data_IF_007547619494
#
_entry.id   IF_007547619494
#
_cell.length_a   1.000
_cell.length_b   1.000
_cell.length_c   1.000
_cell.angle_alpha   90.00
_cell.angle_beta   90.00
_cell.angle_gamma   90.00
#
_symmetry.space_group_name_H-M   'P 1'
#
loop_
_entity.id
_entity.type
_entity.pdbx_description
1 polymer ?
#
# COMPACT_ATOMS: atom_id res chain seq x y z
N UNK A 1 -0.54 -12.68 -40.58
CA UNK A 1 1.03 -12.31 -41.09
C UNK A 1 2.21 -13.69 -40.32
N UNK A 2 2.36 -14.25 -41.80
CA UNK A 2 3.32 -15.46 -41.97
C UNK A 2 4.78 -15.15 -41.58
N UNK A 3 5.41 -15.40 -40.40
CA UNK A 3 6.92 -15.10 -39.90
C UNK A 3 7.02 -14.97 -38.47
N UNK A 4 6.27 -16.05 -37.79
CA UNK A 4 6.81 -16.22 -36.69
C UNK A 4 8.03 -17.14 -36.46
N UNK A 5 9.56 -16.30 -36.94
CA UNK A 5 10.89 -16.91 -36.22
C UNK A 5 10.52 -17.26 -34.48
N UNK A 6 10.60 -18.36 -34.25
CA UNK A 6 10.93 -18.68 -32.71
C UNK A 6 12.53 -17.88 -32.39
N UNK A 7 12.57 -16.81 -32.11
CA UNK A 7 13.71 -15.97 -31.21
C UNK A 7 14.34 -17.28 -29.99
N UNK A 8 15.40 -17.56 -30.56
CA UNK A 8 16.02 -18.49 -29.60
C UNK A 8 15.75 -18.24 -27.92
N UNK A 9 15.39 -18.88 -27.58
CA UNK A 9 15.00 -18.63 -25.65
C UNK A 9 16.47 -18.36 -24.97
N UNK A 10 17.10 -16.91 -25.01
CA UNK A 10 18.33 -16.41 -24.59
C UNK A 10 17.78 -17.12 -22.84
N UNK A 11 19.30 -18.39 -22.82
CA UNK A 11 19.59 -18.57 -21.44
C UNK A 11 19.81 -17.53 -20.63
N UNK A 12 19.20 -16.82 -20.55
CA UNK A 12 19.17 -15.16 -19.26
C UNK A 12 18.31 -15.79 -18.45
N UNK A 13 16.79 -16.22 -19.06
CA UNK A 13 15.54 -16.76 -18.03
C UNK A 13 15.95 -17.75 -16.85
N UNK A 14 17.00 -18.08 -16.70
CA UNK A 14 17.37 -19.66 -15.61
C UNK A 14 18.40 -18.59 -14.87
N UNK A 15 19.40 -18.14 -15.71
CA UNK A 15 20.27 -17.25 -14.74
C UNK A 15 19.20 -16.37 -13.68
N UNK A 16 18.60 -15.47 -14.63
CA UNK A 16 17.47 -14.57 -13.68
C UNK A 16 17.11 -15.23 -12.25
N UNK A 17 16.19 -15.87 -12.79
CA UNK A 17 15.38 -17.07 -12.27
C UNK A 17 16.20 -17.17 -10.68
N UNK A 18 17.28 -17.63 -10.64
CA UNK A 18 18.53 -18.11 -10.23
C UNK A 18 18.81 -16.96 -9.11
N UNK A 19 18.83 -15.58 -9.35
CA UNK A 19 19.34 -14.45 -8.95
C UNK A 19 18.55 -14.28 -7.93
N UNK A 20 17.19 -14.15 -8.85
CA UNK A 20 15.89 -13.41 -7.82
C UNK A 20 15.27 -14.18 -6.49
N UNK A 21 16.10 -15.73 -6.71
CA UNK A 21 15.45 -16.66 -5.81
C UNK A 21 16.57 -16.16 -4.57
N UNK A 22 17.73 -15.70 -4.88
CA UNK A 22 19.06 -15.64 -4.14
C UNK A 22 18.74 -14.21 -3.17
N UNK A 23 18.57 -13.03 -4.18
CA UNK A 23 18.33 -11.72 -3.50
C UNK A 23 16.81 -12.04 -2.72
N UNK A 24 16.04 -12.14 -3.31
CA UNK A 24 14.82 -12.64 -2.67
C UNK A 24 14.92 -13.08 -1.04
N UNK A 25 15.87 -14.54 -0.82
CA UNK A 25 16.15 -14.58 0.62
C UNK A 25 17.07 -14.39 0.92
N UNK A 26 18.35 -13.47 0.86
CA UNK A 26 18.51 -12.85 1.23
C UNK A 26 18.00 -11.95 2.14
N UNK A 27 17.34 -10.85 1.11
CA UNK A 27 16.79 -9.60 2.02
C UNK A 27 15.19 -10.03 2.71
N UNK A 28 14.83 -11.47 2.60
CA UNK A 28 13.35 -12.52 3.15
C UNK A 28 14.37 -12.41 4.96
N UNK A 29 15.20 -13.04 4.78
CA UNK A 29 16.30 -13.21 6.00
C UNK A 29 16.58 -11.63 6.17
N UNK A 30 16.91 -10.56 6.01
CA UNK A 30 17.58 -9.68 6.53
C UNK A 30 16.28 -8.86 7.21
N UNK A 31 15.19 -9.02 6.58
CA UNK A 31 13.77 -8.81 7.01
C UNK A 31 13.16 -9.03 8.54
N UNK A 32 13.28 -10.43 8.36
CA UNK A 32 13.40 -11.45 9.63
C UNK A 32 14.13 -10.99 10.64
N UNK A 33 15.74 -10.91 10.41
CA UNK A 33 16.71 -10.75 11.53
C UNK A 33 16.46 -8.88 11.79
N UNK A 34 15.54 -7.97 11.36
CA UNK A 34 15.43 -6.97 11.44
C UNK A 34 14.37 -7.01 12.38
N UNK A 35 12.80 -7.43 12.19
CA UNK A 35 11.92 -8.15 12.86
C UNK A 35 12.27 -8.80 14.18
N UNK A 36 13.10 -9.65 13.94
CA UNK A 36 13.60 -10.14 15.02
C UNK A 36 14.37 -9.30 16.14
N UNK A 37 15.43 -8.43 15.94
CA UNK A 37 15.83 -7.66 16.44
C UNK A 37 14.97 -6.53 16.96
N UNK A 38 13.89 -5.97 16.26
CA UNK A 38 12.88 -5.36 17.06
C UNK A 38 12.11 -5.98 17.98
N UNK A 39 11.91 -6.80 17.83
CA UNK A 39 11.24 -8.14 18.81
C UNK A 39 11.83 -8.39 20.10
N UNK A 40 13.15 -8.68 20.35
CA UNK A 40 14.15 -8.74 21.03
C UNK A 40 14.65 -7.43 21.84
N UNK A 41 14.77 -6.62 20.85
CA UNK A 41 15.27 -4.85 21.68
C UNK A 41 13.49 -4.63 22.35
N UNK A 42 12.40 -5.24 22.27
CA UNK A 42 11.36 -4.77 23.02
C UNK A 42 11.66 -5.26 24.31
N UNK A 43 11.89 -6.96 24.51
CA UNK A 43 11.74 -7.65 24.95
C UNK A 43 13.13 -7.52 26.81
N UNK A 44 13.72 -6.77 26.57
CA UNK A 44 15.08 -6.72 27.52
C UNK A 44 13.89 -5.80 28.39
N UNK A 45 14.06 -6.03 29.55
CA UNK A 45 13.45 -5.67 30.99
C UNK A 45 14.44 -4.33 30.81
N UNK A 46 14.16 -3.16 31.11
CA UNK A 46 14.38 -1.65 31.44
C UNK A 46 14.79 -1.38 32.78
N UNK A 47 16.14 -2.14 33.09
CA UNK A 47 16.65 -1.65 34.36
C UNK A 47 16.82 -0.13 34.51
N UNK A 48 16.15 0.59 35.17
CA UNK A 48 16.17 1.65 35.69
C UNK A 48 17.30 2.11 36.16
N UNK A 49 18.08 3.32 36.55
CA UNK A 49 18.59 3.96 37.08
C UNK A 49 18.86 5.59 36.47
N UNK A 50 17.74 6.37 37.26
CA UNK A 50 18.27 7.75 36.99
C UNK A 50 18.37 8.64 36.14
N UNK A 51 17.36 9.72 35.35
CA UNK A 51 17.52 10.85 35.13
C UNK A 51 15.74 11.70 34.74
N UNK A 52 15.24 11.64 35.76
CA UNK A 52 14.28 12.18 35.84
C UNK A 52 13.03 13.57 35.78
N UNK A 53 14.39 14.34 34.98
CA UNK A 53 13.79 15.41 34.31
C UNK A 53 13.83 15.86 32.74
N UNK A 54 14.58 15.00 32.34
CA UNK A 54 15.16 14.98 30.58
C UNK A 54 13.98 14.19 29.79
N UNK A 55 13.54 13.05 30.82
CA UNK A 55 12.70 11.93 30.30
C UNK A 55 11.30 12.65 30.11
N UNK A 56 10.50 13.26 30.91
CA UNK A 56 9.63 13.66 30.29
C UNK A 56 9.60 14.50 29.27
N UNK A 57 10.41 14.94 28.59
CA UNK A 57 10.55 16.02 27.33
C UNK A 57 11.12 14.51 26.16
N UNK A 58 11.77 13.41 26.53
CA UNK A 58 12.00 12.23 25.65
C UNK A 58 10.98 11.31 25.83
N UNK A 59 10.03 10.91 26.26
CA UNK A 59 8.66 9.98 26.69
C UNK A 59 7.88 10.75 25.76
N UNK A 60 7.50 11.85 25.32
CA UNK A 60 6.72 12.30 24.25
C UNK A 60 7.26 12.31 23.17
N UNK A 61 9.10 12.12 23.25
CA UNK A 61 9.21 12.34 21.51
C UNK A 61 9.63 10.58 21.44
N UNK A 62 9.71 9.84 22.23
CA UNK A 62 9.75 8.41 21.69
C UNK A 62 8.68 7.72 21.13
N UNK A 63 7.79 8.27 21.86
CA UNK A 63 6.17 7.47 21.59
C UNK A 63 5.60 7.95 20.29
N UNK A 64 6.26 8.88 19.56
CA UNK A 64 5.81 9.30 18.42
C UNK A 64 6.42 8.72 17.31
N UNK A 65 7.94 7.80 17.53
CA UNK A 65 8.96 7.33 16.75
C UNK A 65 7.98 5.97 16.64
N UNK A 66 7.55 5.24 17.65
CA UNK A 66 7.20 3.88 16.81
C UNK A 66 6.11 3.53 15.84
N UNK A 67 5.30 4.63 15.80
CA UNK A 67 3.98 4.41 14.55
C UNK A 67 4.81 5.01 13.60
N UNK A 68 5.63 5.97 13.28
CA UNK A 68 6.33 6.19 12.22
C UNK A 68 7.11 5.11 11.84
N UNK A 69 7.86 4.66 12.54
CA UNK A 69 9.05 3.70 12.72
C UNK A 69 8.33 2.35 11.71
N UNK A 70 7.47 1.90 12.22
CA UNK A 70 6.06 0.82 11.88
C UNK A 70 5.88 1.68 10.24
N UNK A 71 5.21 2.60 10.32
CA UNK A 71 4.95 3.10 8.60
C UNK A 71 5.97 2.75 7.91
N UNK A 72 7.39 3.62 8.03
CA UNK A 72 8.72 3.67 7.31
C UNK A 72 9.30 2.26 6.77
N UNK A 73 8.86 1.13 7.91
CA UNK A 73 9.63 -0.18 7.49
C UNK A 73 8.62 -1.07 7.32
N UNK A 74 7.44 -0.47 7.17
CA UNK A 74 6.40 -1.44 6.86
C UNK A 74 6.01 -1.41 4.99
N UNK A 75 5.82 -0.20 4.69
CA UNK A 75 5.83 0.42 3.14
C UNK A 75 7.26 0.47 2.63
N UNK A 76 8.21 0.54 3.67
CA UNK A 76 9.84 0.07 2.99
C UNK A 76 9.65 -1.54 2.18
N UNK A 77 9.31 -1.98 3.20
CA UNK A 77 8.95 -3.56 2.84
C UNK A 77 8.37 -4.04 1.68
N UNK A 78 7.41 -3.00 1.67
CA UNK A 78 6.28 -3.46 0.30
C UNK A 78 6.71 -2.65 -0.77
N UNK A 79 7.85 -1.85 -0.80
CA UNK A 79 8.64 -1.26 -1.66
C UNK A 79 9.46 -2.33 -2.66
N UNK A 80 10.13 -2.72 -1.23
CA UNK A 80 11.39 -4.19 -1.63
C UNK A 80 10.10 -5.30 -2.36
N UNK A 81 9.48 -5.51 -1.72
CA UNK A 81 8.82 -6.86 -2.69
C UNK A 81 8.13 -6.31 -4.37
N UNK A 82 7.55 -5.13 -4.44
CA UNK A 82 7.10 -4.61 -5.14
C UNK A 82 8.70 -4.87 -6.39
N UNK A 83 9.39 -4.25 -5.83
CA UNK A 83 10.68 -4.29 -6.86
C UNK A 83 11.32 -5.55 -6.94
N UNK A 84 10.82 -6.40 -6.56
CA UNK A 84 11.13 -7.77 -6.84
C UNK A 84 9.53 -8.62 -7.45
N UNK A 85 8.77 -8.00 -7.21
CA UNK A 85 7.83 -8.55 -8.33
C UNK A 85 8.13 -7.53 -9.56
N UNK A 86 8.37 -6.44 -10.04
CA UNK A 86 8.63 -5.92 -11.30
C UNK A 86 9.79 -6.62 -11.88
N UNK A 87 10.50 -7.21 -11.57
CA UNK A 87 11.46 -7.96 -12.32
C UNK A 87 11.06 -9.39 -12.95
N UNK A 88 9.60 -9.87 -13.11
CA UNK A 88 8.75 -10.56 -13.60
C UNK A 88 9.51 -10.57 -15.22
N UNK A 89 9.26 -11.79 -15.42
CA UNK A 89 9.33 -12.18 -17.13
C UNK A 89 8.33 -11.48 -17.80
N UNK A 90 7.10 -11.41 -17.42
CA UNK A 90 5.94 -10.82 -17.97
C UNK A 90 5.98 -9.21 -18.17
N UNK A 91 6.42 -8.48 -17.23
CA UNK A 91 7.06 -7.10 -17.03
C UNK A 91 7.38 -6.60 -18.35
N UNK A 92 8.65 -6.63 -18.90
CA UNK A 92 9.51 -5.66 -19.79
C UNK A 92 8.20 -5.78 -20.99
N UNK A 93 7.12 -7.06 -21.89
CA UNK A 93 7.03 -6.99 -22.83
C UNK A 93 5.29 -7.03 -22.38
N UNK A 94 4.84 -6.82 -21.24
CA UNK A 94 3.23 -6.65 -21.24
C UNK A 94 2.85 -5.45 -20.75
N UNK A 95 3.86 -4.25 -19.83
CA UNK A 95 3.82 -3.18 -19.00
C UNK A 95 2.48 -2.17 -20.20
N UNK A 96 2.91 -1.94 -21.19
CA UNK A 96 2.18 -1.49 -22.10
C UNK A 96 1.20 -1.35 -22.46
N UNK A 97 0.82 -3.06 -22.87
CA UNK A 97 -0.30 -3.46 -23.58
C UNK A 97 -1.58 -3.75 -22.34
N UNK A 98 -0.89 -4.25 -20.96
CA UNK A 98 -1.53 -4.69 -19.71
C UNK A 98 -1.89 -3.60 -18.67
N UNK A 99 -0.79 -2.63 -18.96
CA UNK A 99 -0.94 -1.21 -17.58
C UNK A 99 -0.94 -0.10 -18.64
N UNK A 100 -0.29 0.23 -18.90
CA UNK A 100 -0.70 2.19 -19.76
C UNK A 100 -1.45 2.29 -20.40
N UNK A 101 -1.79 1.11 -21.61
CA UNK A 101 -2.64 1.41 -22.47
C UNK A 101 -4.41 1.11 -21.55
N UNK A 102 -4.39 0.45 -20.48
CA UNK A 102 -5.86 0.23 -20.10
C UNK A 102 -6.40 1.59 -19.25
N UNK A 103 -5.11 2.06 -18.62
CA UNK A 103 -4.95 2.83 -17.26
C UNK A 103 -6.07 4.46 -18.34
N UNK A 104 -5.33 4.35 -19.66
CA UNK A 104 -5.46 5.42 -20.31
C UNK A 104 -6.98 5.51 -21.04
N UNK A 105 -6.94 4.24 -21.45
CA UNK A 105 -9.03 4.29 -22.47
C UNK A 105 -9.78 5.13 -22.50
N UNK A 106 -10.15 5.41 -21.32
CA UNK A 106 -11.55 6.25 -20.82
C UNK A 106 -10.38 7.85 -20.63
N UNK A 107 -9.07 8.34 -20.62
CA UNK A 107 -8.70 8.87 -20.17
C UNK A 107 -9.24 10.30 -21.05
N UNK A 108 -9.34 11.67 -20.64
CA UNK A 108 -9.73 12.99 -21.24
C UNK A 108 -8.38 13.16 -22.05
N UNK A 109 -8.65 13.68 -23.58
CA UNK A 109 -7.83 14.13 -24.43
C UNK A 109 -6.42 14.62 -23.98
N UNK A 110 -6.64 15.53 -23.60
CA UNK A 110 -5.49 16.38 -22.85
C UNK A 110 -4.89 15.24 -21.68
N UNK A 111 -4.87 14.43 -21.45
CA UNK A 111 -4.27 12.83 -20.69
C UNK A 111 -3.69 12.03 -21.14
N UNK A 112 -3.96 11.76 -22.72
CA UNK A 112 -3.42 10.76 -23.48
C UNK A 112 -1.74 11.20 -23.41
N UNK A 113 -1.69 12.25 -24.51
CA UNK A 113 -0.19 12.25 -24.28
C UNK A 113 0.88 11.69 -23.21
N UNK A 114 0.65 11.44 -21.76
CA UNK A 114 1.24 11.42 -20.62
C UNK A 114 1.51 9.60 -20.93
N UNK A 115 0.24 9.13 -21.17
CA UNK A 115 0.03 7.58 -21.69
C UNK A 115 0.93 7.43 -22.78
N UNK A 116 1.10 8.30 -23.76
CA UNK A 116 1.73 8.07 -25.11
C UNK A 116 3.36 8.21 -24.62
N UNK A 117 3.95 9.65 -23.92
CA UNK A 117 5.10 9.17 -23.60
C UNK A 117 5.51 8.32 -22.20
N UNK A 118 4.89 7.46 -21.46
CA UNK A 118 5.18 6.21 -21.00
C UNK A 118 4.93 5.63 -21.77
N UNK A 119 4.66 4.94 -23.02
CA UNK A 119 4.44 3.91 -23.66
C UNK A 119 5.98 3.90 -24.48
N UNK A 120 6.05 5.16 -25.31
CA UNK A 120 7.18 5.34 -26.14
C UNK A 120 8.17 5.57 -24.87
N UNK A 121 8.72 5.80 -23.62
CA UNK A 121 10.19 5.62 -23.02
C UNK A 121 10.23 4.35 -23.04
N UNK A 122 8.88 3.43 -22.25
CA UNK A 122 8.93 2.12 -21.89
C UNK A 122 9.12 1.20 -23.45
N UNK A 123 9.31 1.13 -24.44
CA UNK A 123 9.42 1.03 -25.64
C UNK A 123 10.81 0.78 -26.17
N UNK A 124 11.02 2.04 -26.22
CA UNK A 124 13.09 2.39 -26.60
C UNK A 124 13.50 0.98 -25.86
N UNK A 125 13.49 0.50 -25.13
CA UNK A 125 14.06 -0.78 -23.97
C UNK A 125 13.73 -1.01 -23.18
N UNK A 126 12.52 -1.92 -23.36
CA UNK A 126 11.22 -2.46 -22.01
C UNK A 126 12.25 -2.99 -21.32
N UNK A 127 13.17 -3.74 -21.04
CA UNK A 127 13.99 -4.47 -20.41
C UNK A 127 14.93 -3.69 -19.48
N UNK A 128 15.54 -2.73 -20.32
CA UNK A 128 16.47 -1.61 -18.97
C UNK A 128 15.62 -0.45 -18.32
N UNK A 129 14.33 -0.26 -18.86
CA UNK A 129 13.76 0.48 -18.29
C UNK A 129 12.90 -0.25 -17.20
N UNK A 130 12.39 -1.62 -17.28
CA UNK A 130 11.74 -2.29 -16.36
C UNK A 130 12.99 -2.68 -15.01
N UNK A 131 14.19 -2.82 -15.46
CA UNK A 131 14.95 -3.20 -14.73
C UNK A 131 16.01 -1.62 -13.63
N UNK A 132 15.69 -0.61 -14.62
CA UNK A 132 15.70 0.86 -13.83
C UNK A 132 14.77 0.68 -12.67
N UNK A 133 13.28 0.76 -12.93
CA UNK A 133 12.30 0.55 -12.35
C UNK A 133 12.11 -0.34 -11.00
N UNK A 134 12.95 -1.34 -11.00
CA UNK A 134 12.68 -2.68 -10.10
C UNK A 134 14.01 -1.60 -9.34
N UNK A 135 14.76 -1.18 -9.78
CA UNK A 135 16.02 -0.42 -8.71
C UNK A 135 16.00 0.29 -7.95
N UNK A 136 15.37 1.47 -8.54
CA UNK A 136 14.12 2.67 -7.55
C UNK A 136 13.12 1.80 -6.96
N UNK A 137 12.51 1.17 -6.71
CA UNK A 137 11.75 0.72 -5.95
C UNK A 137 12.61 -0.12 -4.84
N UNK A 138 13.39 -0.71 -5.17
CA UNK A 138 14.24 -1.59 -4.18
C UNK A 138 14.98 -0.29 -3.38
N UNK A 139 15.33 0.53 -3.78
CA UNK A 139 16.58 1.71 -3.14
C UNK A 139 15.86 2.12 -2.02
N UNK A 140 14.26 2.79 -2.67
CA UNK A 140 13.56 3.28 -1.56
C UNK A 140 13.11 2.36 -0.58
N UNK A 141 12.84 1.43 -0.87
CA UNK A 141 12.32 0.78 0.05
C UNK A 141 13.42 0.23 1.07
N UNK A 142 14.67 -0.30 0.74
CA UNK A 142 15.91 -0.77 1.14
C UNK A 142 16.41 0.88 2.25
N UNK A 143 15.95 1.94 1.98
CA UNK A 143 15.93 3.41 2.34
C UNK A 143 15.12 3.11 3.57
N UNK A 144 14.15 3.38 3.26
CA UNK A 144 12.92 3.63 4.39
C UNK A 144 13.23 2.52 5.47
N UNK A 145 13.85 1.22 5.43
CA UNK A 145 13.99 -0.07 6.18
C UNK A 145 15.25 0.23 7.30
N UNK A 146 16.01 0.70 6.15
CA UNK A 146 17.61 0.43 6.91
C UNK A 146 18.09 2.13 7.55
N UNK A 147 17.66 3.02 7.07
CA UNK A 147 18.20 4.47 7.39
C UNK A 147 17.02 4.90 8.86
N UNK A 148 18.18 5.85 10.04
CA UNK A 148 17.41 6.14 10.48
C UNK A 148 17.20 7.62 10.36
N UNK A 149 15.87 8.53 10.92
CA UNK A 149 15.94 9.90 11.09
C UNK A 149 17.15 10.76 10.61
N UNK A 150 17.17 11.48 9.21
CA UNK A 150 18.52 12.06 8.78
C UNK A 150 18.12 12.63 7.88
N UNK A 151 19.09 13.62 7.56
CA UNK A 151 19.04 14.12 6.07
C UNK A 151 18.95 13.21 4.92
N UNK A 152 19.99 12.11 4.71
CA UNK A 152 19.71 11.01 3.78
C UNK A 152 18.50 10.40 3.49
N UNK A 153 17.51 9.72 4.55
CA UNK A 153 16.48 9.55 5.05
C UNK A 153 15.36 10.04 4.23
N UNK A 154 15.17 11.43 4.82
CA UNK A 154 14.77 12.69 4.13
C UNK A 154 14.37 13.05 2.57
N UNK A 155 15.63 12.61 1.75
CA UNK A 155 16.32 12.58 0.91
C UNK A 155 15.37 11.13 -0.20
N UNK A 156 15.50 10.14 0.40
CA UNK A 156 15.07 8.88 0.44
C UNK A 156 12.84 8.91 0.24
N UNK A 157 12.31 9.99 1.22
CA UNK A 157 10.82 9.73 0.99
C UNK A 157 10.78 10.50 -0.27
N UNK A 158 11.80 12.27 -0.44
CA UNK A 158 11.24 12.75 -1.47
C UNK A 158 11.69 12.20 -2.64
N UNK A 159 12.39 11.37 -3.02
CA UNK A 159 12.38 10.06 -3.89
C UNK A 159 11.39 9.35 -4.15
N UNK A 160 10.71 8.77 -3.11
CA UNK A 160 9.81 8.01 -2.84
C UNK A 160 8.28 8.76 -3.38
N UNK A 161 8.26 10.43 -2.92
CA UNK A 161 7.54 11.01 -3.24
C UNK A 161 7.40 11.10 -4.73
N UNK A 162 8.11 12.10 -5.40
CA UNK A 162 8.69 11.66 -6.64
C UNK A 162 8.41 10.98 -7.68
N UNK A 163 8.59 9.25 -7.11
CA UNK A 163 8.67 7.91 -8.15
C UNK A 163 7.01 7.49 -8.18
N UNK A 164 6.59 7.93 -6.70
CA UNK A 164 4.82 7.82 -6.49
C UNK A 164 4.32 7.98 -7.51
N UNK A 165 4.63 10.05 -7.60
CA UNK A 165 3.82 10.22 -8.59
C UNK A 165 3.71 10.09 -10.32
N UNK A 166 5.14 9.90 -10.33
CA UNK A 166 5.25 9.48 -11.99
C UNK A 166 4.68 7.71 -12.04
N UNK A 167 4.47 7.06 -11.15
CA UNK A 167 3.50 6.08 -11.11
C UNK A 167 2.27 6.29 -11.37
N UNK A 168 1.62 6.96 -10.53
CA UNK A 168 0.20 7.72 -10.30
C UNK A 168 -0.16 8.42 -11.40
N UNK A 169 0.51 8.85 -12.54
CA UNK A 169 0.29 9.69 -13.55
C UNK A 169 0.67 9.09 -14.87
N UNK A 170 1.71 8.47 -14.86
CA UNK A 170 1.58 7.54 -16.04
C UNK A 170 1.14 6.02 -15.78
N UNK A 171 1.77 5.27 -14.71
CA UNK A 171 1.38 3.29 -14.71
C UNK A 171 -0.39 3.63 -14.31
N UNK A 172 -0.37 4.51 -13.49
CA UNK A 172 -2.17 4.27 -13.38
C UNK A 172 -2.99 5.28 -13.96
N UNK A 173 -3.05 5.82 -14.51
CA UNK A 173 -3.48 6.95 -15.67
C UNK A 173 -4.41 8.00 -14.71
N UNK A 174 -3.84 8.45 -13.51
CA UNK A 174 -4.09 8.63 -12.53
C UNK A 174 -5.66 8.12 -11.32
N UNK A 175 -5.45 6.86 -11.38
CA UNK A 175 -5.96 5.97 -11.32
C UNK A 175 -7.57 5.79 -11.01
N UNK A 176 -8.12 6.90 -11.90
CA UNK A 176 -9.83 7.53 -12.17
C UNK A 176 -10.41 6.88 -13.60
N UNK A 177 -9.02 6.75 -14.73
CA UNK A 177 -9.67 6.49 -16.50
C UNK A 177 -9.46 5.06 -16.41
N UNK A 178 -9.01 4.26 -15.62
CA UNK A 178 -9.62 2.75 -16.17
C UNK A 178 -11.15 2.08 -15.77
N UNK A 179 -11.11 1.34 -16.88
CA UNK A 179 -12.37 0.48 -16.07
C UNK A 179 -12.82 -0.16 -14.75
N UNK A 180 -13.51 -0.03 -14.46
CA UNK A 180 -14.17 -0.87 -12.88
C UNK A 180 -13.28 -0.25 -12.03
N UNK A 181 -12.96 1.15 -11.85
CA UNK A 181 -12.61 2.01 -10.91
C UNK A 181 -13.35 2.00 -9.55
N UNK A 182 -13.09 0.93 -8.30
CA UNK A 182 -14.02 1.25 -7.23
C UNK A 182 -12.66 0.91 -6.10
N UNK A 183 -13.27 1.87 -4.74
CA UNK A 183 -12.65 1.15 -3.93
C UNK A 183 -12.10 -0.48 -3.35
N UNK A 184 -13.24 -1.14 -3.69
CA UNK A 184 -13.09 -2.83 -3.80
C UNK A 184 -11.96 -3.43 -4.91
N UNK A 185 -11.85 -2.71 -6.18
CA UNK A 185 -11.27 -2.67 -7.01
C UNK A 185 -9.77 -2.51 -6.65
N UNK A 186 -8.87 -1.36 -6.44
CA UNK A 186 -7.91 -0.62 -5.93
C UNK A 186 -7.74 0.76 -6.19
N UNK A 187 -9.19 1.34 -6.93
CA UNK A 187 -9.19 2.31 -7.03
C UNK A 187 -9.54 3.52 -6.08
N UNK A 188 -9.16 4.64 -5.96
CA UNK A 188 -7.99 5.20 -6.66
C UNK A 188 -6.94 4.77 -7.37
N UNK A 189 -5.48 4.61 -6.57
CA UNK A 189 -4.58 3.65 -6.58
C UNK A 189 -4.16 3.73 -5.23
N UNK A 190 -3.13 2.44 -5.14
CA UNK A 190 -2.48 1.51 -4.25
C UNK A 190 -1.50 3.05 -4.10
N UNK A 191 -0.83 3.69 -4.67
CA UNK A 191 0.42 4.32 -4.80
C UNK A 191 -0.06 5.87 -4.29
N UNK A 192 -1.28 6.35 -4.17
CA UNK A 192 -1.81 7.25 -3.38
C UNK A 192 -1.82 7.11 -1.73
N UNK A 193 -1.86 5.86 -1.20
CA UNK A 193 -1.81 5.36 -0.20
C UNK A 193 -0.32 5.45 0.36
N UNK A 194 1.03 5.18 -0.52
CA UNK A 194 2.11 5.24 -0.16
C UNK A 194 2.01 6.92 -0.37
N UNK A 195 1.99 7.52 -1.39
CA UNK A 195 1.73 8.85 -1.13
C UNK A 195 1.63 9.69 0.04
N UNK A 196 0.58 9.20 0.43
CA UNK A 196 -0.21 9.81 1.99
C UNK A 196 0.93 9.59 3.25
N UNK A 197 1.73 8.14 3.19
CA UNK A 197 2.67 7.73 4.29
C UNK A 197 3.72 8.42 3.80
N UNK A 198 3.67 8.49 3.34
CA UNK A 198 5.48 9.41 2.52
C UNK A 198 5.11 10.68 3.01
N UNK A 199 4.24 11.48 2.99
CA UNK A 199 4.01 12.85 3.24
C UNK A 199 3.89 12.93 4.74
N UNK A 200 3.46 11.87 5.38
CA UNK A 200 3.08 11.85 6.52
C UNK A 200 4.62 11.92 7.44
N UNK A 201 5.57 10.39 6.93
CA UNK A 201 6.78 10.88 7.47
C UNK A 201 7.54 11.90 7.49
N UNK A 202 7.16 12.51 6.28
CA UNK A 202 8.33 13.82 5.88
C UNK A 202 7.60 14.81 7.22
N UNK A 203 6.09 15.31 7.40
CA UNK A 203 5.56 16.11 7.89
C UNK A 203 6.14 15.73 9.37
N UNK A 204 5.96 14.33 10.00
CA UNK A 204 6.12 14.20 10.80
C UNK A 204 7.37 14.59 11.47
N UNK A 205 8.76 14.48 10.26
CA UNK A 205 10.48 14.64 10.60
C UNK A 205 10.36 16.31 10.52
N UNK A 206 9.52 16.88 10.63
CA UNK A 206 9.30 18.60 10.30
C UNK A 206 8.82 19.20 11.93
N UNK A 207 8.51 18.44 12.78
CA UNK A 207 8.17 18.42 14.38
C UNK A 207 7.08 19.60 14.47
N UNK A 208 5.99 19.90 13.40
CA UNK A 208 5.05 21.29 13.39
C UNK A 208 3.80 20.99 12.68
N UNK A 209 3.24 19.76 13.03
CA UNK A 209 1.95 19.28 12.82
C UNK A 209 0.90 19.99 13.33
N UNK A 210 -0.40 20.59 12.62
CA UNK A 210 -1.69 21.14 13.24
C UNK A 210 -2.71 20.42 13.40
N UNK A 211 -2.68 18.96 13.03
CA UNK A 211 -3.46 17.94 13.20
C UNK A 211 -2.28 16.66 14.22
N UNK A 212 -3.54 15.54 14.74
CA UNK A 212 -2.56 14.39 14.98
C UNK A 212 -2.50 13.78 14.01
N UNK A 213 -1.80 12.85 14.07
CA UNK A 213 -1.08 11.75 12.93
C UNK A 213 -2.18 10.86 12.47
N UNK A 214 -3.17 10.51 13.62
CA UNK A 214 -4.39 9.83 13.49
C UNK A 214 -5.04 10.28 12.58
N UNK A 215 -5.80 11.48 12.60
CA UNK A 215 -6.68 12.43 12.08
C UNK A 215 -6.23 12.27 10.64
N UNK A 216 -4.82 12.89 10.28
CA UNK A 216 -4.31 13.02 8.79
C UNK A 216 -4.35 11.61 8.24
N UNK A 217 -4.02 10.91 9.18
CA UNK A 217 -3.69 9.60 7.92
C UNK A 217 -5.40 8.95 8.28
N UNK A 218 -6.37 9.10 8.88
CA UNK A 218 -7.52 8.67 8.75
C UNK A 218 -8.11 9.09 7.92
N UNK A 219 -7.90 10.62 7.61
CA UNK A 219 -8.66 11.48 6.49
C UNK A 219 -8.11 10.76 5.12
N UNK A 220 -6.94 10.97 5.34
CA UNK A 220 -6.54 10.57 3.79
C UNK A 220 -7.31 8.89 3.38
N UNK A 221 -6.81 8.45 4.46
CA UNK A 221 -8.13 7.13 4.20
C UNK A 221 -9.71 7.03 3.48
N UNK A 222 -10.15 8.05 4.53
CA UNK A 222 -11.26 8.37 4.72
C UNK A 222 -11.85 8.75 3.30
N UNK A 223 -11.03 10.17 2.72
CA UNK A 223 -11.16 10.28 1.20
C UNK A 223 -10.64 9.43 0.07
N UNK A 224 -10.02 8.56 0.18
CA UNK A 224 -9.81 7.63 -0.47
C UNK A 224 -10.80 6.47 -0.83
N UNK A 225 -11.31 6.10 0.48
CA UNK A 225 -12.61 5.58 0.30
C UNK A 225 -13.90 6.26 -0.69
N UNK A 226 -14.12 7.01 -0.06
CA UNK A 226 -15.02 8.21 -0.62
C UNK A 226 -15.08 8.65 -2.08
N UNK A 227 -13.65 8.71 -2.37
CA UNK A 227 -12.98 8.56 -4.30
C UNK A 227 -13.80 7.20 -4.60
N UNK A 228 -13.18 6.29 -4.31
CA UNK A 228 -13.52 5.25 -4.50
C UNK A 228 -15.19 4.54 -4.72
N UNK A 229 -15.33 5.04 -3.61
CA UNK A 229 -16.63 4.63 -3.23
C UNK A 229 -17.66 5.18 -4.80
N UNK A 230 -17.01 7.03 -4.74
CA UNK A 230 -17.91 7.25 -5.81
C UNK A 230 -18.09 6.76 -7.10
N UNK A 231 -16.50 6.38 -6.90
CA UNK A 231 -16.18 5.99 -8.80
C UNK A 231 -16.78 4.57 -9.40
N UNK A 232 -17.00 3.91 -8.33
CA UNK A 232 -17.86 2.09 -7.96
C UNK A 232 -19.40 2.53 -8.34
N UNK A 233 -19.45 3.92 -7.54
CA UNK A 233 -21.18 3.91 -8.07
C UNK A 233 -21.90 4.56 -9.53
N UNK A 234 -20.84 4.48 -10.07
CA UNK A 234 -20.81 5.46 -11.26
C UNK A 234 -21.38 4.08 -12.30
N UNK A 235 -22.51 4.30 -13.24
CA UNK A 235 -22.74 2.96 -13.86
C UNK A 235 -22.04 2.30 -15.21
N UNK A 236 -21.31 3.95 -15.51
CA UNK A 236 -19.94 3.47 -16.10
C UNK A 236 -19.00 2.10 -15.68
N UNK A 237 -18.53 2.36 -15.12
CA UNK A 237 -17.70 1.62 -14.38
C UNK A 237 -18.28 -0.73 -14.59
N UNK A 238 -19.44 -0.49 -14.77
CA UNK A 238 -20.30 -2.02 -15.17
C UNK A 238 -20.88 -2.66 -13.73
N UNK A 239 -20.38 -2.56 -12.84
CA UNK A 239 -20.37 -3.20 -11.46
C UNK A 239 -22.22 -3.38 -11.25
N UNK A 240 -22.93 -2.56 -11.49
CA UNK A 240 -24.42 -2.74 -11.65
C UNK A 240 -25.11 -4.08 -12.65
N UNK A 241 -24.11 -4.19 -13.35
CA UNK A 241 -24.49 -5.49 -14.64
C UNK A 241 -24.97 -6.30 -13.99
N UNK A 242 -25.74 -7.51 -13.84
CA UNK A 242 -25.82 -8.68 -13.48
C UNK A 242 -24.49 -9.22 -12.73
N UNK A 243 -23.81 -9.47 -13.74
CA UNK A 243 -22.24 -10.48 -14.06
C UNK A 243 -21.27 -9.53 -14.01
N UNK A 244 -21.55 -8.24 -13.38
CA UNK A 244 -20.30 -7.29 -13.70
C UNK A 244 -19.18 -7.95 -12.54
N UNK A 245 -19.35 -8.27 -11.38
CA UNK A 245 -18.24 -8.67 -10.49
C UNK A 245 -18.00 -9.98 -10.73
N UNK A 246 -18.92 -10.74 -11.44
CA UNK A 246 -18.65 -12.69 -11.53
C UNK A 246 -17.32 -12.37 -13.02
N UNK A 247 -17.88 -11.63 -13.79
CA UNK A 247 -16.49 -11.43 -14.60
C UNK A 247 -15.40 -11.07 -14.48
N UNK A 248 -15.39 -10.37 -14.04
CA UNK A 248 -14.06 -9.22 -13.41
C UNK A 248 -13.48 -10.33 -12.33
N UNK A 249 -13.80 -11.07 -11.35
CA UNK A 249 -13.79 -12.03 -10.29
C UNK A 249 -13.07 -13.34 -10.68
N UNK A 250 -13.70 -13.96 -12.13
CA UNK A 250 -13.66 -15.18 -12.46
C UNK A 250 -12.48 -14.51 -13.66
N UNK A 251 -12.44 -13.62 -14.18
CA UNK A 251 -10.73 -13.17 -15.14
C UNK A 251 -9.95 -13.26 -14.07
N UNK A 252 -9.78 -12.60 -12.78
CA UNK A 252 -8.56 -12.87 -12.37
C UNK A 252 -8.37 -14.17 -11.30
N UNK A 253 -9.36 -14.95 -11.51
CA UNK A 253 -9.25 -16.72 -11.28
C UNK A 253 -8.58 -17.51 -11.88
N UNK A 254 -8.70 -17.00 -13.10
CA UNK A 254 -7.63 -17.85 -14.26
C UNK A 254 -6.29 -17.50 -14.25
N UNK A 255 -5.63 -16.04 -13.88
CA UNK A 255 -4.23 -16.05 -13.44
C UNK A 255 -3.49 -17.38 -13.15
N UNK A 256 -2.29 -17.60 -13.32
CA UNK A 256 -1.73 -18.55 -12.81
C UNK A 256 -1.47 -18.32 -11.31
N UNK A 257 -2.09 -18.90 -10.17
CA UNK A 257 -2.07 -19.25 -8.66
C UNK A 257 -2.34 -20.35 -8.31
N UNK A 258 -1.70 -20.85 -7.12
CA UNK A 258 -1.89 -22.06 -5.64
C UNK A 258 -3.41 -22.11 -6.29
N UNK A 259 -4.09 -23.20 -6.12
CA UNK A 259 -5.47 -23.58 -5.89
C UNK A 259 -6.50 -23.12 -4.98
N UNK A 260 -5.76 -22.80 -4.01
CA UNK A 260 -6.88 -22.60 -2.98
C UNK A 260 -6.63 -20.96 -3.26
N UNK A 261 -6.46 -20.02 -3.60
CA UNK A 261 -6.85 -18.54 -3.98
C UNK A 261 -7.49 -18.55 -5.25
N UNK A 262 -7.14 -19.54 -5.86
CA UNK A 262 -8.27 -19.66 -7.29
C UNK A 262 -9.56 -20.10 -7.00
N UNK A 263 -9.41 -21.42 -6.00
CA UNK A 263 -10.88 -21.69 -5.02
C UNK A 263 -11.51 -20.39 -4.75
N UNK A 264 -10.95 -19.62 -3.66
CA UNK A 264 -11.60 -18.82 -2.99
C UNK A 264 -11.93 -17.55 -3.65
N UNK A 265 -11.81 -17.07 -5.25
CA UNK A 265 -11.78 -16.10 -5.97
C UNK A 265 -13.11 -16.72 -6.71
N UNK A 266 -13.12 -18.44 -7.63
CA UNK A 266 -14.15 -18.83 -8.09
C UNK A 266 -15.45 -19.30 -6.91
N UNK A 267 -15.39 -18.92 -5.71
CA UNK A 267 -16.10 -18.90 -4.61
C UNK A 267 -17.09 -17.66 -4.73
N UNK A 268 -16.08 -16.74 -4.56
CA UNK A 268 -16.67 -15.01 -4.56
C UNK A 268 -17.67 -14.75 -5.95
N UNK A 269 -16.80 -15.13 -6.98
CA UNK A 269 -17.40 -14.54 -8.20
C UNK A 269 -18.74 -16.07 -8.04
N UNK A 270 -19.07 -17.10 -7.92
CA UNK A 270 -20.55 -17.41 -7.81
C UNK A 270 -21.36 -16.97 -7.19
N UNK A 271 -20.84 -16.14 -5.88
CA UNK A 271 -21.56 -15.34 -4.71
C UNK A 271 -22.59 -14.25 -5.84
N UNK A 272 -21.74 -13.71 -6.51
CA UNK A 272 -22.03 -12.87 -7.31
C UNK A 272 -22.38 -12.78 -8.15
N UNK A 273 -22.44 -13.77 -9.11
CA UNK A 273 -23.43 -14.15 -10.83
C UNK A 273 -24.73 -13.77 -10.54
N UNK A 274 -25.24 -12.85 -10.81
CA UNK A 274 -26.63 -12.49 -11.33
C UNK A 274 -26.91 -11.37 -10.28
N UNK A 275 -25.80 -10.79 -9.45
CA UNK A 275 -26.47 -9.91 -8.49
C UNK A 275 -25.53 -8.83 -8.23
N UNK A 276 -24.89 -8.32 -9.33
CA UNK A 276 -23.64 -6.67 -9.62
C UNK A 276 -24.91 -6.01 -8.77
N UNK A 277 -25.94 -5.77 -9.01
CA UNK A 277 -26.91 -4.37 -8.25
C UNK A 277 -26.37 -4.47 -6.69
N UNK A 278 -27.23 -5.51 -6.54
CA UNK A 278 -27.07 -5.55 -4.97
C UNK A 278 -26.01 -5.93 -4.10
N UNK A 279 -24.70 -6.26 -4.65
CA UNK A 279 -23.53 -6.41 -4.49
C UNK A 279 -22.91 -4.98 -4.53
N UNK A 280 -23.20 -3.64 -5.63
CA UNK A 280 -22.41 -2.71 -5.63
C UNK A 280 -23.35 -1.87 -4.63
N UNK A 281 -24.60 -2.14 -4.23
CA UNK A 281 -25.19 -0.93 -3.72
C UNK A 281 -24.69 -1.47 -1.87
N UNK A 282 -24.24 -2.87 -1.53
CA UNK A 282 -23.37 -3.34 -0.31
C UNK A 282 -22.30 -2.60 -0.12
N UNK A 283 -21.54 -2.71 -1.27
CA UNK A 283 -20.07 -2.24 -1.33
C UNK A 283 -20.24 -0.59 -0.88
N UNK A 284 -20.58 -0.18 -2.23
CA UNK A 284 -21.26 1.61 -1.83
C UNK A 284 -21.44 1.68 -0.33
N UNK A 285 -22.41 1.45 0.41
CA UNK A 285 -22.79 1.96 1.62
C UNK A 285 -21.58 1.53 2.64
N UNK A 286 -21.24 0.24 2.33
CA UNK A 286 -19.88 0.25 3.60
C UNK A 286 -18.72 0.67 2.60
N UNK A 287 -18.47 0.95 1.82
CA UNK A 287 -17.24 2.01 1.14
C UNK A 287 -17.58 4.08 2.38
N UNK A 288 -19.03 4.35 1.84
CA UNK A 288 -19.52 5.22 2.60
C UNK A 288 -19.45 5.45 3.93
N UNK A 289 -19.92 4.48 4.79
CA UNK A 289 -20.07 3.86 6.24
C UNK A 289 -18.16 4.70 6.51
N UNK A 290 -17.10 3.18 5.86
CA UNK A 290 -15.61 3.44 6.17
C UNK A 290 -15.35 4.86 6.00
N UNK A 291 -15.37 5.44 5.11
CA UNK A 291 -15.24 7.05 4.76
C UNK A 291 -15.69 7.64 5.70
N UNK A 292 -16.96 7.78 5.77
CA UNK A 292 -17.07 8.62 6.97
C UNK A 292 -17.17 8.95 8.10
N UNK A 293 -16.83 7.37 9.06
CA UNK A 293 -16.31 6.91 9.88
C UNK A 293 -14.58 7.22 10.41
N UNK A 294 -13.99 6.39 9.07
CA UNK A 294 -12.86 7.59 9.01
C UNK A 294 -12.48 8.86 9.31
N UNK A 295 -13.03 9.92 8.81
CA UNK A 295 -13.47 11.16 8.79
C UNK A 295 -13.70 11.93 9.88
N UNK A 296 -14.78 11.31 10.20
CA UNK A 296 -15.24 11.32 12.05
C UNK A 296 -14.73 11.03 13.27
N UNK A 297 -14.38 9.86 12.77
CA UNK A 297 -13.88 9.22 13.82
C UNK A 297 -12.88 7.93 13.54
N UNK A 298 -11.65 8.89 13.29
CA UNK A 298 -10.38 8.19 12.61
C UNK A 298 -9.65 7.45 14.04
N UNK A 299 -9.67 7.80 15.14
CA UNK A 299 -9.26 6.99 16.01
C UNK A 299 -9.93 5.98 17.06
N UNK A 300 -11.15 5.72 16.68
CA UNK A 300 -12.12 4.70 16.75
C UNK A 300 -11.74 2.82 16.24
N UNK A 301 -11.64 2.21 17.44
CA UNK A 301 -11.47 1.11 17.32
C UNK A 301 -12.19 -0.03 16.57
N UNK A 302 -13.69 0.66 16.51
CA UNK A 302 -14.48 0.05 15.52
C UNK A 302 -14.45 0.70 13.87
N UNK A 303 -13.85 1.53 13.73
CA UNK A 303 -13.91 2.27 12.05
C UNK A 303 -12.45 1.56 11.65
N UNK A 304 -11.33 1.59 12.49
CA UNK A 304 -10.10 0.81 12.29
C UNK A 304 -10.40 -0.63 11.80
N UNK A 305 -11.13 -1.55 12.78
CA UNK A 305 -11.36 -2.76 12.34
C UNK A 305 -12.23 -3.58 11.25
N UNK A 306 -13.13 -2.19 11.10
CA UNK A 306 -14.00 -2.50 10.12
C UNK A 306 -13.34 -2.44 8.85
N UNK A 307 -12.31 -1.34 9.02
CA UNK A 307 -11.51 -0.94 7.72
C UNK A 307 -10.77 -2.26 7.66
N UNK A 308 -10.11 -2.54 8.03
CA UNK A 308 -9.05 -3.87 8.29
C UNK A 308 -9.57 -5.35 7.20
N UNK A 309 -10.75 -5.39 8.45
CA UNK A 309 -11.71 -6.44 8.06
C UNK A 309 -12.04 -6.35 6.33
N UNK A 310 -12.77 -4.87 6.16
CA UNK A 310 -12.98 -4.76 4.59
C UNK A 310 -12.29 -5.36 3.99
N UNK A 311 -10.95 -4.14 3.77
CA UNK A 311 -9.96 -4.32 3.26
C UNK A 311 -9.25 -5.99 3.06
N UNK A 312 -9.36 -6.58 4.07
CA UNK A 312 -8.62 -8.06 3.98
C UNK A 312 -9.69 -8.60 2.74
N UNK A 313 -11.21 -8.43 3.03
CA UNK A 313 -11.61 -9.14 2.23
C UNK A 313 -12.33 -8.97 0.98
N UNK A 314 -11.92 -7.82 0.62
CA UNK A 314 -11.55 -7.45 -0.77
C UNK A 314 -10.62 -7.66 -1.50
N UNK A 315 -9.45 -7.70 -0.70
CA UNK A 315 -8.06 -7.76 -1.07
C UNK A 315 -8.01 -9.02 -1.58
N UNK A 316 -8.21 -10.05 -0.77
CA UNK A 316 -8.69 -11.30 -1.00
C UNK A 316 -9.37 -12.24 -2.14
N UNK A 317 -10.80 -11.55 -1.90
CA UNK A 317 -11.78 -12.00 -2.76
C UNK A 317 -12.12 -11.44 -4.23
N UNK A 318 -11.87 -9.86 -4.10
CA UNK A 318 -11.97 -9.39 -5.75
C UNK A 318 -10.72 -9.26 -6.04
N UNK A 319 -9.17 -8.37 -5.21
CA UNK A 319 -8.35 -7.85 -6.38
C UNK A 319 -7.26 -8.98 -6.08
N UNK A 320 -7.52 -10.53 -6.19
CA UNK A 320 -6.59 -11.62 -6.44
C UNK A 320 -5.05 -11.28 -5.49
N UNK A 321 -4.91 -10.84 -4.75
CA UNK A 321 -3.88 -9.80 -3.51
C UNK A 321 -2.92 -9.37 -4.74
N UNK A 322 -3.19 -8.56 -6.19
CA UNK A 322 -2.35 -8.08 -6.82
C UNK A 322 -1.07 -8.48 -7.42
N UNK A 323 -0.75 -9.77 -6.99
CA UNK A 323 0.31 -10.22 -7.33
C UNK A 323 0.41 -11.26 -8.59
N UNK A 324 -0.82 -11.77 -8.47
CA UNK A 324 -0.98 -12.97 -9.55
C UNK A 324 -0.79 -13.19 -10.63
N UNK A 325 -0.88 -12.17 -11.43
CA UNK A 325 -0.71 -11.61 -12.90
C UNK A 325 0.60 -11.60 -12.94
N UNK A 326 0.81 -11.79 -14.20
CA UNK A 326 1.96 -11.58 -14.80
C UNK A 326 2.87 -10.41 -15.06
N UNK A 327 2.36 -9.38 -14.85
CA UNK A 327 2.56 -7.68 -14.70
C UNK A 327 2.00 -6.90 -13.38
N UNK A 328 1.71 -7.86 -12.35
CA UNK A 328 1.07 -7.61 -11.17
C UNK A 328 2.61 -7.29 -10.43
N UNK A 329 2.58 -6.09 -10.25
CA UNK A 329 3.74 -5.64 -9.29
C UNK A 329 3.35 -5.11 -7.97
N UNK A 330 2.55 -4.97 -7.60
CA UNK A 330 1.91 -4.40 -6.24
C UNK A 330 1.16 -5.30 -5.42
N UNK A 331 0.27 -4.65 -4.28
CA UNK A 331 -0.42 -6.00 -3.07
C UNK A 331 -2.04 -4.98 -3.49
N UNK A 332 -1.98 -4.01 -4.40
CA UNK A 332 -3.03 -3.30 -4.59
C UNK A 332 -3.56 -2.35 -3.27
N UNK A 333 -4.31 -2.19 -3.26
CA UNK A 333 -4.67 -1.04 -2.10
C UNK A 333 -5.20 -1.64 -0.48
N UNK A 334 -5.53 -2.70 -0.84
CA UNK A 334 -5.53 -3.65 0.02
C UNK A 334 -4.55 -3.91 1.53
N UNK A 335 -3.42 -4.32 0.72
CA UNK A 335 -2.49 -4.31 1.65
C UNK A 335 -1.89 -2.95 2.41
N UNK A 336 -1.52 -2.03 2.06
CA UNK A 336 -1.29 -0.63 2.43
C UNK A 336 -2.41 -0.08 3.25
N UNK A 337 -3.75 -0.40 2.92
CA UNK A 337 -4.92 0.44 3.76
C UNK A 337 -4.80 -0.57 5.25
N UNK A 338 -4.52 -1.75 5.20
CA UNK A 338 -4.44 -2.60 6.33
C UNK A 338 -3.16 -1.95 7.19
N UNK A 339 -2.07 -2.07 6.74
CA UNK A 339 -0.74 -1.08 7.13
C UNK A 339 -1.08 0.03 7.90
N UNK A 340 -1.60 1.20 7.20
CA UNK A 340 -1.78 2.44 7.58
C UNK A 340 -3.08 1.88 8.72
N UNK A 341 -3.96 1.29 8.64
CA UNK A 341 -5.14 0.64 9.97
C UNK A 341 -4.16 0.18 11.10
N UNK A 342 -3.48 -1.01 11.11
CA UNK A 342 -2.43 -1.19 12.39
C UNK A 342 -2.40 -0.07 12.89
N UNK A 343 -1.10 1.28 12.03
CA UNK A 343 -0.68 2.38 12.45
C UNK A 343 -1.42 2.75 13.35
N UNK A 344 -2.84 3.65 13.12
CA UNK A 344 -3.43 3.71 13.45
C UNK A 344 -4.38 3.29 15.20
N UNK A 345 -3.84 1.99 15.02
CA UNK A 345 -4.75 0.81 16.33
C UNK A 345 -3.22 1.41 17.11
N UNK A 346 -1.83 1.29 16.89
CA UNK A 346 -0.36 1.66 17.58
C UNK A 346 -0.89 3.14 17.88
N UNK A 347 -0.86 3.99 17.38
CA UNK A 347 -1.27 5.30 18.09
C UNK A 347 -2.61 5.40 19.08
N UNK A 348 -4.07 4.91 18.92
CA UNK A 348 -4.54 4.72 19.77
C UNK A 348 -3.93 3.73 20.95
N UNK A 349 -3.43 2.72 20.74
CA UNK A 349 -2.77 2.30 22.15
C UNK A 349 -2.09 3.36 23.21
N UNK A 350 -1.28 4.02 22.54
CA UNK A 350 -0.43 5.04 23.15
C UNK A 350 -1.13 6.02 23.85
N UNK A 351 -1.89 6.55 23.08
CA UNK A 351 -3.09 7.90 23.96
C UNK A 351 -3.70 6.92 25.12
N UNK A 352 -4.08 5.62 24.99
CA UNK A 352 -4.35 5.29 26.31
C UNK A 352 -3.51 4.88 27.76
N UNK A 353 -2.18 4.80 26.90
CA UNK A 353 -1.38 4.23 28.65
C UNK A 353 -0.86 5.66 28.66
N UNK A 354 -1.04 6.60 28.13
CA UNK A 354 -0.58 8.05 28.74
C UNK A 354 -1.84 8.55 29.71
N UNK A 355 -2.64 8.11 29.83
CA UNK A 355 -3.97 8.29 30.25
C UNK A 355 -4.05 7.76 32.02
N UNK A 356 -3.24 6.68 31.94
CA UNK A 356 -3.36 5.82 33.27
C UNK A 356 -1.92 5.79 33.72
N UNK A 357 -1.15 6.73 33.59
CA UNK A 357 -0.10 7.16 34.61
C UNK A 357 -1.12 8.31 35.67
N UNK A 358 -1.00 7.74 37.18
CA UNK A 358 -1.71 8.39 37.95
C UNK A 358 -0.77 9.58 38.10
N UNK A 359 -1.05 10.61 38.55
CA UNK A 359 -0.30 12.16 39.00
C UNK A 359 0.34 11.63 40.04
N UNK A 360 1.13 10.59 40.53
CA UNK A 360 2.21 10.22 41.38
C UNK A 360 2.92 11.60 42.01
N UNK A 361 2.91 12.83 41.84
CA UNK A 361 3.71 14.08 41.42
C UNK A 361 3.30 15.13 42.47
N UNK A 362 1.93 14.95 42.95
CA UNK A 362 1.39 16.27 43.88
C UNK A 362 1.53 15.27 45.33
N UNK A 363 1.34 14.10 45.40
CA UNK A 363 1.53 13.90 47.13
C UNK A 363 2.56 13.54 47.82
N UNK A 364 3.60 13.64 46.87
CA UNK A 364 5.06 13.87 47.49
C UNK A 364 5.71 15.81 47.62
N UNK A 365 4.57 16.61 47.21
CA UNK A 365 4.74 17.49 47.79
C UNK A 365 4.29 18.33 48.97
N UNK A 366 3.35 17.53 49.60
CA UNK A 366 2.55 18.13 50.63
C UNK A 366 2.89 17.13 52.07
N UNK A 367 4.06 16.11 52.46
CA UNK A 367 4.85 15.28 53.48
C UNK A 367 5.91 16.34 53.40
N UNK A 368 5.83 17.63 52.78
CA UNK A 368 7.24 17.99 53.45
C UNK A 368 7.06 19.58 54.05
N UNK A 369 5.70 19.91 54.24
CA UNK A 369 5.28 21.29 54.98
C UNK A 369 4.98 20.78 56.19
#
# INVERSE_FOLDING_TARGET
MPGMTSTPSHPFGTLGSHLYLIVGIIITVAMALNLAVYLFAESKPRTDIQKTEAQNIVATATSSNTTLSFLSISFGAIWIIDGMLQLRNGMPNGFVSNIIRPAFVNAPSFLRPLGDLGAWAWNINPFRVDLATAWIQLFIGMALVSLKPSKTWRLAIYLSIVWELIVFCIGNGFGLFYKEAAWYSGAPSAILIYLLVSVELLMASNGKNKFPTSQRLGWGLGIFFLVGTLLGALPSEGYFKPNGFFTMITSMAKNRQPEVFSNLLNAAANITEGRGSIISLILISLGLIIATALIVAPSSVATIYLTIIASLVMWATVMDFGVFSPTGTDFNSGLPIIMVSIALLMEKRKNLSNIDEPVKSVSDKVLLS
#
